data_IF_491645764394
#
_entry.id   IF_491645764394
#
_cell.length_a   1.000
_cell.length_b   1.000
_cell.length_c   1.000
_cell.angle_alpha   90.00
_cell.angle_beta   90.00
_cell.angle_gamma   90.00
#
_symmetry.space_group_name_H-M   'P 1'
#
loop_
_entity.id
_entity.type
_entity.pdbx_description
1 polymer ?
#
# COMPACT_ATOMS: atom_id res chain seq x y z
N UNK A 1 43.28 14.24 21.19
CA UNK A 1 42.43 12.54 21.70
C UNK A 1 40.75 13.18 20.73
N UNK A 2 40.86 12.89 19.71
CA UNK A 2 39.60 13.44 19.28
C UNK A 2 38.41 12.52 19.06
N UNK A 3 37.72 12.46 19.64
CA UNK A 3 36.35 11.91 19.94
C UNK A 3 35.23 12.16 18.92
N UNK A 4 35.63 10.94 17.68
CA UNK A 4 34.68 11.04 16.83
C UNK A 4 33.14 10.57 17.29
N UNK A 5 32.41 10.89 17.21
CA UNK A 5 31.08 10.28 17.67
C UNK A 5 30.15 10.45 16.63
N UNK A 6 30.54 8.45 16.48
CA UNK A 6 29.76 8.24 15.35
C UNK A 6 28.10 7.97 15.51
N UNK A 7 27.52 9.06 14.71
CA UNK A 7 26.31 9.21 14.53
C UNK A 7 25.70 7.89 13.75
N UNK A 8 25.13 6.85 14.68
CA UNK A 8 24.50 5.86 14.53
C UNK A 8 22.97 6.46 14.06
N UNK A 9 22.77 6.96 12.41
CA UNK A 9 21.29 7.12 11.93
C UNK A 9 20.47 5.12 12.25
N UNK A 10 19.49 5.32 12.74
CA UNK A 10 19.07 4.21 12.84
C UNK A 10 18.50 3.86 11.26
N UNK A 11 19.46 2.89 11.19
CA UNK A 11 18.58 2.38 9.70
C UNK A 11 17.57 1.53 9.33
N UNK A 12 16.70 3.12 9.06
CA UNK A 12 15.18 2.74 8.74
C UNK A 12 15.29 1.78 7.94
N UNK A 13 15.19 0.48 8.20
CA UNK A 13 14.92 -0.66 6.95
C UNK A 13 13.61 -0.14 5.78
N UNK A 14 14.46 -0.30 4.45
CA UNK A 14 13.27 -0.31 3.62
C UNK A 14 11.68 -1.10 3.55
N UNK A 15 11.88 -2.17 3.78
CA UNK A 15 10.78 -3.14 3.59
C UNK A 15 10.29 -3.43 5.49
N UNK A 16 9.33 -3.34 5.83
CA UNK A 16 8.81 -4.01 6.86
C UNK A 16 8.69 -5.56 7.50
N UNK A 17 8.63 -5.50 9.06
CA UNK A 17 8.75 -6.71 9.28
C UNK A 17 7.92 -8.24 8.83
N UNK A 18 6.92 -7.31 8.37
CA UNK A 18 5.36 -8.03 8.26
C UNK A 18 5.55 -8.31 6.42
N UNK A 19 5.84 -9.71 6.05
CA UNK A 19 5.83 -10.37 5.01
C UNK A 19 4.72 -10.22 4.18
N UNK A 20 3.76 -9.51 3.40
CA UNK A 20 2.63 -10.17 2.58
C UNK A 20 3.24 -11.33 1.59
N UNK A 21 2.05 -11.85 1.40
CA UNK A 21 1.67 -12.86 0.26
C UNK A 21 0.39 -12.39 -0.63
N UNK A 22 0.59 -11.19 -1.46
CA UNK A 22 -0.44 -11.11 -2.36
C UNK A 22 -0.40 -11.12 -4.20
N UNK A 23 -0.93 -12.35 -4.55
CA UNK A 23 -1.33 -12.28 -6.07
C UNK A 23 -2.46 -11.90 -5.97
N UNK A 24 -2.61 -11.00 -7.47
CA UNK A 24 -4.41 -10.83 -8.05
C UNK A 24 -4.13 -11.12 -9.84
N UNK A 25 -4.97 -11.63 -10.13
CA UNK A 25 -4.69 -12.22 -11.67
C UNK A 25 -6.24 -10.92 -12.00
N UNK A 26 -5.52 -9.76 -12.41
CA UNK A 26 -6.70 -8.85 -13.11
C UNK A 26 -7.03 -9.20 -14.42
N UNK A 27 -6.15 -9.93 -14.86
CA UNK A 27 -6.46 -10.31 -15.75
C UNK A 27 -7.78 -11.57 -16.05
N UNK A 28 -8.51 -11.83 -15.24
CA UNK A 28 -9.81 -12.55 -14.77
C UNK A 28 -10.63 -11.63 -14.68
N UNK A 29 -10.07 -11.30 -13.40
CA UNK A 29 -11.55 -10.12 -12.67
C UNK A 29 -11.38 -8.40 -13.25
N UNK A 30 -10.67 -8.26 -14.53
CA UNK A 30 -11.09 -7.03 -15.06
C UNK A 30 -11.66 -6.12 -14.43
N UNK A 31 -11.27 -5.79 -12.99
CA UNK A 31 -10.77 -4.38 -12.09
C UNK A 31 -10.13 -2.99 -12.87
N UNK A 32 -11.11 -2.48 -13.03
CA UNK A 32 -10.33 -0.82 -13.96
C UNK A 32 -10.10 0.32 -13.05
N UNK A 33 -10.26 0.01 -11.84
CA UNK A 33 -9.68 0.86 -10.71
C UNK A 33 -8.41 0.59 -10.18
N UNK A 34 -8.00 -0.92 -10.06
CA UNK A 34 -6.85 -1.38 -9.91
C UNK A 34 -5.65 -1.54 -11.30
N UNK A 35 -6.26 -1.40 -12.60
CA UNK A 35 -5.62 -1.35 -13.66
C UNK A 35 -5.26 0.31 -13.95
N UNK A 36 -5.65 1.17 -13.55
CA UNK A 36 -5.40 2.59 -13.41
C UNK A 36 -3.85 2.85 -12.50
N UNK A 37 -3.60 2.33 -11.73
CA UNK A 37 -2.64 2.40 -10.87
C UNK A 37 -1.39 0.81 -10.89
N UNK A 38 -2.22 -0.06 -12.26
CA UNK A 38 -0.92 -0.98 -12.75
C UNK A 38 -0.46 -0.54 -14.28
N UNK A 39 -1.27 1.27 -14.42
CA UNK A 39 -0.41 1.78 -15.73
C UNK A 39 0.96 2.72 -15.37
N UNK A 40 1.81 2.45 -15.98
CA UNK A 40 2.96 3.01 -16.15
C UNK A 40 2.71 4.49 -16.22
N UNK A 41 3.49 5.60 -15.27
CA UNK A 41 3.73 7.07 -15.13
C UNK A 41 2.05 7.44 -14.99
N UNK A 42 1.22 6.52 -14.48
CA UNK A 42 -0.29 7.08 -14.59
C UNK A 42 -0.32 8.01 -13.09
N UNK A 43 0.83 8.09 -12.17
CA UNK A 43 0.71 8.74 -10.79
C UNK A 43 -0.80 8.46 -10.28
N UNK A 44 -1.38 7.06 -9.90
CA UNK A 44 -2.58 6.70 -9.89
C UNK A 44 -2.27 5.73 -8.21
N UNK A 45 -2.82 5.88 -7.57
CA UNK A 45 -2.61 4.44 -6.60
C UNK A 45 -4.25 4.12 -6.42
N UNK A 46 -3.89 2.99 -5.86
CA UNK A 46 -5.36 1.75 -5.47
C UNK A 46 -5.01 1.88 -3.93
N UNK A 47 -6.02 1.77 -2.96
CA UNK A 47 -6.39 0.65 -2.10
C UNK A 47 -6.74 -0.92 -2.48
N UNK A 48 -5.89 -1.99 -1.75
CA UNK A 48 -6.93 -3.27 -1.94
C UNK A 48 -6.72 -3.53 -0.59
N UNK A 49 -8.47 -3.74 -0.14
CA UNK A 49 -8.17 -4.29 0.98
C UNK A 49 -9.57 -5.84 1.04
N UNK A 50 -8.61 -6.59 1.89
CA UNK A 50 -9.72 -7.94 2.41
C UNK A 50 -11.08 -7.30 3.00
N UNK A 51 -12.33 -7.92 2.57
CA UNK A 51 -13.32 -7.63 3.54
C UNK A 51 -14.15 -8.52 3.14
N UNK A 52 -14.76 -8.96 4.57
CA UNK A 52 -15.86 -10.27 4.78
C UNK A 52 -17.41 -9.33 4.51
N UNK A 53 -17.98 -9.62 3.87
CA UNK A 53 -19.34 -8.39 3.43
C UNK A 53 -20.49 -9.52 2.81
N UNK A 54 -21.65 -9.38 4.23
CA UNK A 54 -22.85 -10.25 3.63
C UNK A 54 -22.93 -11.58 3.66
N UNK A 55 -21.50 -12.54 4.12
CA UNK A 55 -21.44 -13.60 3.86
C UNK A 55 -20.36 -14.31 2.73
N UNK A 56 -19.60 -13.34 2.07
CA UNK A 56 -18.45 -13.70 1.23
C UNK A 56 -17.69 -12.79 1.22
N UNK A 57 -16.42 -13.15 1.12
CA UNK A 57 -14.98 -12.90 0.92
C UNK A 57 -14.73 -11.77 0.00
N UNK A 58 -14.34 -10.85 -0.39
CA UNK A 58 -14.15 -9.32 -1.07
C UNK A 58 -12.82 -8.75 -1.17
N UNK A 59 -12.45 -8.72 -2.30
CA UNK A 59 -11.25 -7.15 -2.19
C UNK A 59 -12.01 -6.33 -2.61
N UNK A 60 -11.86 -5.60 -1.84
CA UNK A 60 -12.38 -3.92 -2.02
C UNK A 60 -11.03 -3.23 -2.25
N UNK A 61 -11.70 -2.08 -3.66
CA UNK A 61 -10.27 -1.91 -4.66
C UNK A 61 -11.09 -0.03 -4.55
N UNK A 62 -10.25 0.77 -4.18
CA UNK A 62 -10.12 2.48 -4.35
C UNK A 62 -9.26 3.16 -4.78
N UNK A 63 -9.53 4.23 -5.85
CA UNK A 63 -8.38 4.72 -6.56
C UNK A 63 -8.32 5.85 -5.78
N UNK A 64 -7.24 6.50 -6.23
CA UNK A 64 -7.15 7.68 -6.28
C UNK A 64 -8.23 9.23 -6.22
N UNK A 65 -8.90 9.17 -7.12
CA UNK A 65 -10.43 9.66 -7.47
C UNK A 65 -11.51 9.15 -6.34
N UNK A 66 -11.21 8.62 -5.35
CA UNK A 66 -12.17 8.04 -4.17
C UNK A 66 -13.38 7.10 -4.98
N UNK A 67 -13.17 6.57 -6.37
CA UNK A 67 -13.76 5.82 -7.10
C UNK A 67 -13.52 4.27 -6.28
N UNK A 68 -14.45 3.67 -6.43
CA UNK A 68 -14.35 1.95 -5.11
C UNK A 68 -15.36 1.01 -6.34
N UNK A 69 -14.58 -0.20 -6.23
CA UNK A 69 -14.84 -1.74 -6.66
C UNK A 69 -14.85 -2.69 -5.40
N UNK A 70 -15.49 -3.66 -6.09
CA UNK A 70 -14.93 -5.10 -5.38
C UNK A 70 -14.91 -5.98 -6.62
N UNK A 71 -14.49 -7.24 -5.50
CA UNK A 71 -14.14 -8.20 -6.75
C UNK A 71 -14.32 -9.71 -5.76
N UNK A 72 -15.29 -9.96 -5.91
CA UNK A 72 -15.58 -11.54 -5.17
C UNK A 72 -14.66 -12.89 -5.20
N UNK A 73 -13.79 -12.98 -3.88
CA UNK A 73 -12.94 -13.92 -3.90
C UNK A 73 -13.69 -15.10 -4.69
N UNK A 74 -12.44 -16.02 -5.26
CA UNK A 74 -12.92 -17.08 -5.62
C UNK A 74 -12.75 -18.71 -4.63
N UNK A 75 -12.99 -19.34 -4.67
CA UNK A 75 -12.59 -20.73 -3.68
C UNK A 75 -10.94 -20.77 -3.83
N UNK A 76 -10.33 -20.85 -5.14
CA UNK A 76 -8.70 -21.18 -4.94
C UNK A 76 -8.37 -19.50 -4.30
N UNK A 77 -8.46 -18.57 -4.73
CA UNK A 77 -7.92 -17.53 -4.02
C UNK A 77 -8.15 -17.61 -2.11
N UNK A 78 -9.47 -17.98 -1.87
CA UNK A 78 -9.50 -18.22 -0.25
C UNK A 78 -8.60 -19.25 0.20
N UNK A 79 -8.21 -20.39 -0.49
CA UNK A 79 -7.49 -22.00 -0.64
C UNK A 79 -6.06 -20.73 -0.25
N UNK A 80 -5.58 -20.05 -1.36
CA UNK A 80 -3.95 -19.39 -1.26
C UNK A 80 -3.98 -18.68 -0.23
N UNK A 81 -4.89 -18.60 0.68
CA UNK A 81 -4.55 -17.61 1.88
C UNK A 81 -3.35 -16.61 1.74
N UNK A 82 -4.22 -15.67 0.45
CA UNK A 82 -3.05 -14.31 0.52
C UNK A 82 -3.08 -13.59 1.61
N UNK A 83 -2.42 -12.82 2.29
CA UNK A 83 -1.48 -11.83 3.11
C UNK A 83 -1.96 -10.81 2.39
N UNK A 84 -2.58 -9.79 3.16
CA UNK A 84 -2.35 -8.51 2.24
C UNK A 84 -1.36 -8.00 3.63
N UNK A 85 -0.76 -6.55 3.16
CA UNK A 85 -0.35 -5.93 4.51
C UNK A 85 -0.80 -5.68 5.72
N UNK A 86 -0.57 -5.13 6.90
CA UNK A 86 -1.18 -4.99 8.16
C UNK A 86 -2.39 -4.93 8.30
N UNK A 87 -3.21 -5.15 8.69
CA UNK A 87 -4.51 -5.39 9.01
C UNK A 87 -5.91 -5.39 7.96
N UNK A 88 -4.71 -5.73 6.83
CA UNK A 88 -5.49 -6.69 5.23
C UNK A 88 -5.81 -5.50 4.72
N UNK A 89 -4.69 -4.37 4.02
CA UNK A 89 -4.73 -3.01 3.45
C UNK A 89 -3.67 -3.00 2.98
N UNK A 90 -3.58 -2.81 1.42
CA UNK A 90 -2.27 -2.01 0.70
C UNK A 90 -2.61 -1.14 0.02
N UNK A 91 -1.57 -0.23 -0.48
CA UNK A 91 -1.39 0.78 -1.44
C UNK A 91 -0.57 0.25 -2.41
N UNK A 92 -1.37 0.23 -3.60
CA UNK A 92 -0.17 -0.33 -4.49
C UNK A 92 -0.31 0.99 -6.03
N UNK A 93 0.71 1.37 -6.68
CA UNK A 93 0.58 2.29 -7.99
C UNK A 93 1.76 2.47 -8.72
N UNK A 94 2.07 2.73 -10.10
CA UNK A 94 2.69 3.34 -10.36
C UNK A 94 3.69 5.14 -9.99
N UNK A 95 4.61 5.11 -9.07
CA UNK A 95 5.29 6.50 -9.17
C UNK A 95 5.17 6.87 -10.76
N UNK A 96 5.11 8.24 -10.42
CA UNK A 96 5.46 9.16 -11.89
C UNK A 96 6.84 10.05 -11.91
N UNK A 97 7.53 9.71 -10.62
CA UNK A 97 9.08 10.30 -10.79
C UNK A 97 10.39 9.82 -11.05
N UNK A 98 10.11 8.54 -11.23
CA UNK A 98 11.32 7.73 -11.62
C UNK A 98 11.43 7.54 -13.17
N UNK A 99 12.25 7.08 -14.00
CA UNK A 99 12.78 7.00 -15.14
C UNK A 99 13.49 5.68 -15.08
N UNK A 100 13.37 4.31 -15.27
CA UNK A 100 12.08 3.75 -15.61
C UNK A 100 11.43 3.92 -14.51
N UNK A 101 9.98 3.74 -14.68
CA UNK A 101 9.10 4.04 -13.94
C UNK A 101 8.61 2.80 -12.35
N UNK A 102 8.60 3.48 -11.52
CA UNK A 102 8.81 2.23 -10.28
C UNK A 102 7.44 1.81 -9.96
N UNK A 103 7.26 0.65 -10.09
CA UNK A 103 5.62 0.32 -9.10
C UNK A 103 5.77 -0.10 -7.42
N UNK A 104 5.17 0.97 -6.96
CA UNK A 104 5.48 0.64 -5.40
C UNK A 104 4.17 -0.45 -5.07
N UNK A 105 4.46 -1.21 -3.92
CA UNK A 105 3.26 -1.37 -3.23
C UNK A 105 3.60 -0.86 -1.18
N UNK A 106 2.44 -0.44 -0.34
CA UNK A 106 3.07 0.13 0.82
C UNK A 106 1.52 -0.22 1.60
N UNK A 107 1.90 -0.65 2.85
CA UNK A 107 1.19 -1.01 3.97
C UNK A 107 0.10 0.14 3.90
N UNK A 108 -1.42 -0.03 4.07
CA UNK A 108 -2.47 0.90 4.02
C UNK A 108 -2.23 1.66 5.49
N UNK A 109 -2.12 1.04 6.52
CA UNK A 109 -2.03 1.41 8.04
C UNK A 109 -0.75 2.60 8.02
N UNK A 110 -1.09 3.21 9.11
CA UNK A 110 -0.12 4.67 9.15
C UNK A 110 0.90 3.81 10.01
N UNK A 111 2.49 4.05 9.71
CA UNK A 111 2.96 3.51 11.03
C UNK A 111 3.56 4.51 11.85
N UNK A 112 2.79 5.60 11.78
CA UNK A 112 3.11 6.36 12.80
C UNK A 112 2.05 6.46 14.08
N UNK A 113 0.85 5.85 13.75
CA UNK A 113 -0.30 5.71 14.34
C UNK A 113 -0.70 4.22 14.74
N UNK A 114 -0.54 3.22 13.61
CA UNK A 114 -1.04 1.61 13.90
C UNK A 114 0.48 1.21 14.63
N UNK A 115 -0.61 0.73 15.62
CA UNK A 115 0.38 -0.19 16.54
C UNK A 115 -0.64 -2.20 16.56
N UNK A 116 0.18 -2.66 15.84
CA UNK A 116 -0.08 -4.05 15.55
C UNK A 116 -0.29 -5.18 17.06
N UNK A 117 0.65 -4.71 18.29
CA UNK A 117 0.08 -5.29 19.29
C UNK A 117 -0.45 -4.58 20.49
N UNK A 118 -1.30 -3.80 19.84
CA UNK A 118 -2.13 -2.45 20.43
C UNK A 118 -3.75 -3.77 20.97
N UNK A 119 -4.03 -3.76 22.05
CA UNK A 119 -5.49 -3.63 22.85
C UNK A 119 -6.26 -3.04 23.41
N UNK A 120 -7.67 -2.90 22.79
CA UNK A 120 -7.98 -3.29 21.31
C UNK A 120 -6.90 -3.21 20.06
N UNK A 121 -7.13 -3.42 19.21
CA UNK A 121 -6.65 -3.20 17.76
C UNK A 121 -7.12 -2.31 17.32
N UNK A 122 -6.58 -0.88 16.60
CA UNK A 122 -7.10 -0.01 16.35
C UNK A 122 -6.60 0.37 14.73
N UNK A 123 -7.49 0.26 14.08
CA UNK A 123 -6.92 0.64 12.48
C UNK A 123 -6.28 2.37 12.58
N UNK A 124 -5.87 2.26 11.40
CA UNK A 124 -5.27 3.93 10.91
C UNK A 124 -5.08 3.66 9.66
N UNK A 125 -6.52 3.55 9.08
CA UNK A 125 -6.04 3.43 7.43
C UNK A 125 -5.43 4.58 6.80
N UNK A 126 -4.40 5.02 5.78
CA UNK A 126 -4.64 6.26 5.02
C UNK A 126 -5.50 6.57 4.42
N UNK A 127 -5.49 7.45 4.03
CA UNK A 127 -6.79 7.85 2.77
C UNK A 127 -5.86 8.67 1.73
N UNK A 128 -6.29 7.79 0.31
CA UNK A 128 -5.40 8.32 -0.78
C UNK A 128 -6.48 9.34 -1.20
N UNK A 129 -5.37 10.27 -1.16
CA UNK A 129 -5.91 11.29 -2.23
C UNK A 129 -5.77 11.84 -3.94
N UNK A 130 -5.61 12.65 -4.48
CA UNK A 130 -5.09 12.80 -6.17
C UNK A 130 -3.81 13.13 -5.88
N UNK A 131 -3.09 12.82 -6.63
CA UNK A 131 -1.31 13.13 -6.76
C UNK A 131 -0.81 12.29 -6.50
N UNK A 132 -0.96 11.32 -5.91
CA UNK A 132 -0.28 10.37 -5.42
C UNK A 132 0.01 10.71 -3.67
N UNK A 133 -0.85 11.41 -3.14
CA UNK A 133 -0.62 11.66 -1.44
C UNK A 133 -1.46 10.48 -0.55
N UNK A 134 -1.05 10.25 0.09
CA UNK A 134 -1.48 9.62 1.51
C UNK A 134 -1.54 10.20 2.17
N UNK A 135 -2.89 10.56 3.03
CA UNK A 135 -2.92 10.82 4.27
C UNK A 135 -3.76 10.51 5.47
N UNK A 136 -2.57 10.07 6.27
CA UNK A 136 -2.70 9.80 8.00
C UNK A 136 -3.96 10.82 8.52
N UNK A 137 -5.62 10.47 8.90
CA UNK A 137 -6.41 11.14 9.33
C UNK A 137 -6.33 11.43 11.17
N UNK A 138 -5.65 10.37 11.33
CA UNK A 138 -4.82 10.84 12.88
C UNK A 138 -4.00 11.82 13.25
N UNK A 139 -2.63 11.72 12.68
CA UNK A 139 -1.50 12.42 13.48
C UNK A 139 -1.17 13.60 11.71
N UNK A 140 -2.17 13.31 10.38
CA UNK A 140 -2.60 14.31 9.94
C UNK A 140 -1.48 14.71 9.17
N UNK A 141 -0.49 13.66 8.91
CA UNK A 141 1.06 13.57 8.19
C UNK A 141 0.32 12.85 7.05
N UNK A 142 1.04 13.82 5.27
CA UNK A 142 0.85 13.29 4.23
C UNK A 142 1.94 12.61 3.85
N UNK A 143 2.19 11.36 2.71
CA UNK A 143 3.09 10.97 2.47
C UNK A 143 3.13 11.23 0.99
N UNK A 144 4.09 10.97 0.29
CA UNK A 144 4.32 11.46 -1.12
C UNK A 144 4.76 9.50 -2.01
N UNK A 145 3.29 9.08 -2.25
CA UNK A 145 3.46 7.73 -2.57
C UNK A 145 4.75 7.77 -3.83
N UNK A 146 4.51 8.65 -4.68
CA UNK A 146 5.20 9.00 -6.26
C UNK A 146 7.02 8.83 -5.76
N UNK A 147 7.04 9.12 -4.48
CA UNK A 147 8.57 9.26 -4.03
C UNK A 147 8.91 8.49 -2.59
N UNK A 148 8.46 6.88 -2.77
CA UNK A 148 8.86 6.22 -1.60
C UNK A 148 8.64 6.48 -0.51
N UNK A 149 7.53 7.10 -0.39
CA UNK A 149 6.32 6.89 0.66
C UNK A 149 6.84 7.89 2.04
N UNK A 150 7.96 9.08 1.24
CA UNK A 150 8.04 9.81 2.27
C UNK A 150 7.40 10.89 2.51
N UNK A 151 7.22 11.53 4.21
CA UNK A 151 6.19 12.68 4.37
C UNK A 151 6.65 14.08 3.63
N UNK A 152 5.94 14.34 3.12
CA UNK A 152 6.11 15.96 2.63
C UNK A 152 5.11 17.04 4.00
N UNK A 153 4.07 16.42 4.57
CA UNK A 153 3.48 17.57 5.49
C UNK A 153 3.41 16.59 6.66
N UNK A 154 3.51 17.47 7.93
CA UNK A 154 3.15 16.97 9.34
C UNK A 154 4.75 16.57 9.87
N UNK A 155 4.14 16.22 11.48
CA UNK A 155 5.33 15.97 12.25
C UNK A 155 6.60 14.88 11.85
N UNK A 156 7.73 15.09 11.63
CA UNK A 156 8.46 13.72 11.19
C UNK A 156 8.49 12.60 11.44
N UNK A 157 8.79 11.60 11.53
CA UNK A 157 8.50 10.21 11.77
C UNK A 157 8.90 9.21 11.06
N UNK A 158 8.60 8.35 11.00
CA UNK A 158 8.75 6.87 9.80
C UNK A 158 8.34 7.47 8.23
N UNK A 159 9.10 7.34 7.23
CA UNK A 159 8.21 6.84 5.72
C UNK A 159 6.97 5.98 5.96
N UNK A 160 6.27 5.32 4.91
CA UNK A 160 5.69 4.45 4.36
C UNK A 160 6.59 3.03 4.56
N UNK A 161 5.91 1.92 4.97
CA UNK A 161 6.03 0.97 5.26
C UNK A 161 5.93 0.40 3.30
N UNK A 162 7.71 0.21 2.87
CA UNK A 162 6.96 -0.42 1.70
C UNK A 162 7.10 -2.20 1.55
N UNK A 163 6.72 -2.51 0.29
CA UNK A 163 6.87 -3.86 0.10
C UNK A 163 7.50 -3.92 -1.27
N UNK A 164 7.95 -5.31 -1.33
CA UNK A 164 8.13 -5.45 -3.22
C UNK A 164 6.88 -5.60 -4.03
N UNK A 165 7.01 -5.12 -4.90
CA UNK A 165 5.76 -5.27 -6.21
C UNK A 165 6.48 -5.59 -7.21
N UNK A 166 5.70 -6.19 -7.87
CA UNK A 166 5.46 -6.16 -9.61
C UNK A 166 4.04 -5.98 -10.35
N UNK A 167 4.12 -6.10 -11.58
CA UNK A 167 2.86 -5.69 -12.18
C UNK A 167 3.05 -6.50 -13.44
N UNK A 168 2.47 -7.71 -14.37
CA UNK A 168 2.57 -7.37 -15.39
C UNK A 168 1.80 -6.37 -16.26
N UNK A 169 0.94 -5.50 -16.33
CA UNK A 169 0.42 -4.30 -17.01
C UNK A 169 -1.17 -4.16 -16.33
N UNK A 170 -1.67 -3.18 -16.74
CA UNK A 170 -2.74 -2.78 -16.38
C UNK A 170 -4.28 -3.76 -15.97
N UNK A 171 -4.27 -4.93 -16.94
CA UNK A 171 -4.81 -5.99 -16.50
C UNK A 171 -4.46 -7.32 -16.58
N UNK A 172 -3.50 -7.45 -16.29
CA UNK A 172 -1.97 -8.35 -16.00
C UNK A 172 -2.29 -8.89 -14.79
N UNK A 173 -1.07 -9.71 -14.15
CA UNK A 173 -0.77 -9.93 -12.38
C UNK A 173 -0.45 -9.02 -11.94
N UNK A 174 -0.83 -9.11 -10.56
CA UNK A 174 -0.38 -8.16 -9.58
C UNK A 174 0.81 -9.41 -8.69
N UNK A 175 1.31 -8.69 -8.10
CA UNK A 175 2.34 -9.23 -7.33
C UNK A 175 2.77 -8.64 -6.15
N UNK A 176 2.46 -8.66 -4.83
CA UNK A 176 3.37 -8.44 -3.48
C UNK A 176 3.76 -8.83 -2.45
N UNK A 177 5.25 -8.81 -2.41
CA UNK A 177 5.49 -9.73 -1.25
C UNK A 177 7.13 -8.95 -0.38
#
# INVERSE_FOLDING_TARGET
MLLFVASCGDIQNEYGNFRPYFVYENNVHQNARLAEAMTPNSGMFCTVRWQFISGAQYYVFTNSDGRTSKSILTDLEIQRRHVLGCNNGLIVGYGNLNNPPVFYAYDLECPNCFDPQALPLKSKPLQLLADGIAVCRVCNRRYNLNNSGVIVQGERGRKLTRYRAQTTGPYGVLTVN
#
